data_IF_860231494439
#
_entry.id   IF_860231494439
#
_cell.length_a   1.000
_cell.length_b   1.000
_cell.length_c   1.000
_cell.angle_alpha   90.00
_cell.angle_beta   90.00
_cell.angle_gamma   90.00
#
_symmetry.space_group_name_H-M   'P 1'
#
loop_
_entity.id
_entity.type
_entity.pdbx_description
1 polymer ?
#
# COMPACT_ATOMS: atom_id res chain seq x y z
N UNK A 1 -5.24 -2.66 2.34
CA UNK A 1 -5.28 -2.30 0.87
C UNK A 1 -3.70 -1.66 0.57
N UNK A 2 -3.38 -1.97 -0.58
CA UNK A 2 -2.51 -1.04 -0.65
C UNK A 2 -2.43 0.03 -0.93
N UNK A 3 -1.42 1.03 -0.35
CA UNK A 3 -1.73 2.44 -1.05
C UNK A 3 -0.45 3.11 -1.29
N UNK A 4 -0.25 4.21 -2.72
CA UNK A 4 0.52 4.60 -3.05
C UNK A 4 0.68 5.92 -2.01
N UNK A 5 1.69 6.17 -1.18
CA UNK A 5 1.72 7.32 -0.63
C UNK A 5 3.02 8.65 -1.42
N UNK A 6 2.16 9.77 -1.91
CA UNK A 6 2.97 10.49 -3.07
C UNK A 6 3.49 11.18 -2.07
N UNK A 7 4.67 12.16 -2.50
CA UNK A 7 5.46 12.84 -1.37
C UNK A 7 4.76 13.50 -0.70
N UNK A 8 5.20 13.97 0.98
CA UNK A 8 4.38 14.20 1.71
C UNK A 8 3.88 15.69 1.35
N UNK A 9 4.35 16.32 0.38
CA UNK A 9 3.15 17.81 -0.11
C UNK A 9 2.22 17.35 -0.34
N UNK A 10 1.33 16.58 -0.99
CA UNK A 10 0.07 16.01 -1.50
C UNK A 10 -0.23 15.77 0.02
N UNK A 11 0.03 14.91 0.79
CA UNK A 11 -0.68 14.74 2.26
C UNK A 11 -1.05 16.19 2.87
N UNK A 12 0.10 17.00 3.11
CA UNK A 12 -0.59 18.21 3.03
C UNK A 12 -2.09 19.17 2.95
N UNK A 13 -1.69 19.34 1.35
CA UNK A 13 -2.74 19.75 0.53
C UNK A 13 -3.85 19.00 0.75
N UNK A 14 -4.08 17.62 1.12
CA UNK A 14 -5.19 16.63 0.47
C UNK A 14 -5.62 17.11 2.39
N UNK A 15 -5.24 17.46 3.04
CA UNK A 15 -5.89 17.17 4.86
C UNK A 15 -6.52 18.86 4.80
N UNK A 16 -6.28 19.80 3.49
CA UNK A 16 -6.76 21.34 3.49
C UNK A 16 -8.30 21.15 2.70
N UNK A 17 -8.28 20.13 2.14
CA UNK A 17 -9.53 19.72 1.45
C UNK A 17 -10.65 18.55 1.94
N UNK A 18 -11.47 18.68 2.55
CA UNK A 18 -12.38 17.66 3.17
C UNK A 18 -12.97 17.10 2.15
N UNK A 19 -13.26 15.77 2.42
CA UNK A 19 -14.66 14.84 2.40
C UNK A 19 -14.87 14.17 0.98
N UNK A 20 -14.47 13.26 1.11
CA UNK A 20 -16.01 11.83 0.32
C UNK A 20 -15.02 10.18 0.58
N UNK A 21 -15.59 10.32 1.53
CA UNK A 21 -15.48 8.64 2.01
C UNK A 21 -16.88 7.67 1.21
N UNK A 22 -16.48 7.05 0.12
CA UNK A 22 -17.48 6.07 -0.45
C UNK A 22 -17.63 4.71 -0.43
N UNK A 23 -18.73 4.03 0.45
CA UNK A 23 -18.60 2.53 0.51
C UNK A 23 -19.63 2.07 -0.79
N UNK A 24 -19.08 0.73 -0.94
CA UNK A 24 -19.91 0.14 -1.46
C UNK A 24 -20.27 -1.30 -1.47
N UNK A 25 -21.15 -1.44 -0.71
CA UNK A 25 -21.38 -2.88 -0.51
C UNK A 25 -21.97 -3.78 -1.69
N UNK A 26 -21.56 -4.96 -2.40
CA UNK A 26 -22.49 -5.51 -3.37
C UNK A 26 -22.33 -7.52 -3.12
N UNK A 27 -23.69 -8.22 -3.27
CA UNK A 27 -23.29 -9.41 -2.91
C UNK A 27 -23.86 -10.85 -4.11
N UNK A 28 -23.13 -11.57 -4.05
CA UNK A 28 -23.60 -13.08 -4.46
C UNK A 28 -22.57 -13.53 -5.40
N UNK A 29 -22.45 -15.46 -5.26
CA UNK A 29 -23.17 -16.17 -6.34
C UNK A 29 -21.70 -16.86 -6.72
N UNK A 30 -21.17 -18.11 -6.52
CA UNK A 30 -20.95 -19.38 -6.87
C UNK A 30 -20.32 -18.96 -8.37
N UNK A 31 -19.44 -20.12 -8.62
CA UNK A 31 -19.12 -21.55 -8.69
C UNK A 31 -18.03 -21.53 -9.81
N UNK A 32 -16.92 -22.85 -9.75
CA UNK A 32 -15.75 -23.08 -10.42
C UNK A 32 -15.01 -22.63 -10.97
N UNK A 33 -13.98 -22.83 -10.41
CA UNK A 33 -12.46 -23.05 -10.76
C UNK A 33 -11.79 -23.07 -12.22
N UNK A 34 -11.27 -21.71 -12.20
CA UNK A 34 -9.53 -21.91 -12.39
C UNK A 34 -9.24 -20.03 -12.15
N UNK A 35 -8.71 -19.75 -10.78
CA UNK A 35 -8.52 -18.76 -10.14
C UNK A 35 -7.70 -17.70 -10.69
N UNK A 36 -7.85 -17.01 -11.90
CA UNK A 36 -7.31 -15.59 -12.42
C UNK A 36 -7.85 -14.82 -11.63
N UNK A 37 -7.44 -14.35 -10.45
CA UNK A 37 -7.60 -12.55 -9.60
C UNK A 37 -8.31 -11.86 -10.90
N UNK A 38 -9.63 -12.01 -11.01
CA UNK A 38 -10.04 -10.46 -12.07
C UNK A 38 -10.02 -9.32 -10.86
N UNK A 39 -9.06 -8.49 -11.37
CA UNK A 39 -9.42 -7.25 -11.36
C UNK A 39 -10.39 -6.17 -11.82
N UNK A 40 -11.08 -5.81 -10.68
CA UNK A 40 -12.40 -4.57 -11.12
C UNK A 40 -11.75 -3.44 -11.36
N UNK A 41 -11.51 -3.00 -12.12
CA UNK A 41 -11.18 -1.78 -12.65
C UNK A 41 -12.60 -0.70 -12.28
N UNK A 42 -12.37 0.07 -11.10
CA UNK A 42 -13.48 1.38 -10.85
C UNK A 42 -12.97 3.01 -11.23
N UNK A 43 -12.59 2.58 -12.63
CA UNK A 43 -11.90 4.27 -12.61
C UNK A 43 -12.06 4.74 -14.31
N UNK A 44 -12.68 5.69 -14.51
CA UNK A 44 -12.61 6.21 -15.90
C UNK A 44 -11.20 6.06 -16.73
N UNK A 45 -11.09 5.40 -17.88
CA UNK A 45 -9.95 4.91 -18.91
C UNK A 45 -9.42 6.38 -19.40
N UNK A 46 -8.34 6.70 -18.14
CA UNK A 46 -6.92 7.55 -18.59
C UNK A 46 -6.53 6.84 -20.35
N UNK A 47 -6.90 6.22 -20.92
CA UNK A 47 -5.81 4.86 -22.20
C UNK A 47 -5.15 6.64 -22.67
N UNK A 48 -4.18 6.12 -22.82
CA UNK A 48 -2.68 6.56 -23.51
C UNK A 48 -2.13 7.66 -22.88
N UNK A 49 -1.49 7.04 -21.91
CA UNK A 49 0.61 7.83 -21.28
C UNK A 49 0.74 5.95 -21.65
N UNK A 50 2.16 6.18 -22.23
CA UNK A 50 3.02 5.15 -22.03
C UNK A 50 4.14 5.56 -21.04
N UNK A 51 3.54 5.60 -19.32
CA UNK A 51 4.14 6.28 -18.59
C UNK A 51 4.39 4.87 -17.97
N UNK A 52 5.01 5.37 -16.73
CA UNK A 52 6.11 4.41 -15.65
C UNK A 52 4.85 3.98 -14.66
N UNK A 53 4.34 2.60 -14.56
CA UNK A 53 3.09 2.27 -13.82
C UNK A 53 3.83 2.41 -12.17
N UNK A 54 2.91 2.24 -11.77
CA UNK A 54 2.66 3.01 -10.09
C UNK A 54 2.97 1.80 -9.45
N UNK A 55 2.67 0.68 -9.57
CA UNK A 55 2.81 -0.22 -9.13
C UNK A 55 2.67 -2.18 -10.58
N UNK A 56 4.25 -2.28 -10.20
CA UNK A 56 4.14 -3.47 -11.18
C UNK A 56 4.66 -4.35 -10.27
N UNK A 57 4.05 -5.74 -10.91
CA UNK A 57 4.11 -6.73 -10.07
C UNK A 57 4.69 -8.12 -11.73
N UNK A 58 5.58 -8.81 -11.49
CA UNK A 58 6.25 -9.68 -12.90
C UNK A 58 6.14 -11.45 -12.28
N UNK A 59 5.62 -11.68 -13.09
CA UNK A 59 5.63 -13.23 -12.77
C UNK A 59 6.13 -13.60 -11.33
N UNK A 60 5.06 -13.20 -10.49
CA UNK A 60 5.27 -13.75 -9.55
C UNK A 60 4.75 -14.86 -8.49
N UNK A 61 5.56 -15.66 -7.91
CA UNK A 61 5.09 -17.15 -7.81
C UNK A 61 5.60 -17.28 -6.04
N UNK A 62 4.77 -18.08 -5.22
CA UNK A 62 4.85 -18.27 -3.90
C UNK A 62 4.21 -19.40 -3.85
N UNK A 63 4.66 -20.76 -2.87
CA UNK A 63 4.71 -21.91 -2.27
C UNK A 63 4.63 -21.98 -1.13
N UNK A 64 3.79 -22.79 -0.16
CA UNK A 64 4.11 -22.48 1.24
C UNK A 64 3.83 -24.16 1.42
N UNK A 65 4.49 -25.22 1.62
CA UNK A 65 4.84 -26.30 2.01
C UNK A 65 3.99 -27.27 1.22
N UNK A 66 4.80 -27.30 -0.55
CA UNK A 66 4.01 -27.26 -1.25
C UNK A 66 2.92 -27.48 -1.72
N UNK A 67 1.94 -26.49 -1.67
CA UNK A 67 1.29 -25.62 -2.30
C UNK A 67 1.38 -24.21 -2.82
N UNK A 68 1.04 -24.36 -4.32
CA UNK A 68 1.46 -22.81 -4.97
C UNK A 68 0.28 -22.02 -4.40
N UNK A 69 0.74 -20.78 -4.11
CA UNK A 69 -0.41 -20.12 -3.59
C UNK A 69 -0.88 -18.91 -4.29
N UNK A 70 0.65 -18.68 -5.28
CA UNK A 70 0.60 -17.70 -6.28
C UNK A 70 1.24 -18.27 -7.53
N UNK A 71 0.67 -18.33 -8.71
CA UNK A 71 1.16 -18.93 -9.86
C UNK A 71 1.73 -17.82 -11.20
N UNK A 72 2.84 -17.39 -11.07
CA UNK A 72 3.21 -16.17 -12.47
C UNK A 72 1.92 -15.37 -12.42
N UNK A 73 1.78 -14.53 -11.09
CA UNK A 73 1.00 -13.39 -11.27
C UNK A 73 1.76 -12.22 -11.45
N UNK A 74 0.67 -11.61 -12.73
CA UNK A 74 1.12 -10.42 -13.27
C UNK A 74 0.13 -9.47 -12.99
N UNK A 75 0.47 -8.26 -12.35
CA UNK A 75 -0.58 -7.05 -11.93
C UNK A 75 0.55 -5.64 -12.35
N UNK A 76 -0.56 -4.96 -13.19
CA UNK A 76 0.00 -3.38 -13.16
C UNK A 76 -1.04 -2.78 -12.68
N UNK A 77 -0.38 -1.32 -12.43
CA UNK A 77 -1.94 -0.67 -11.52
C UNK A 77 -0.74 0.72 -12.20
N UNK A 78 -1.54 1.66 -12.85
CA UNK A 78 -1.17 3.13 -13.12
C UNK A 78 -1.13 3.74 -12.02
N UNK A 79 -0.81 5.32 -12.72
CA UNK A 79 -0.93 6.29 -11.29
C UNK A 79 -2.80 6.81 -10.90
N UNK A 80 -2.94 6.72 -10.05
CA UNK A 80 -4.21 7.59 -9.71
C UNK A 80 -5.12 6.33 -9.82
N UNK A 81 -4.58 5.06 -10.36
CA UNK A 81 -5.91 4.07 -10.29
C UNK A 81 -6.45 2.96 -9.13
N UNK A 82 -7.52 2.73 -9.00
CA UNK A 82 -7.81 2.11 -8.00
C UNK A 82 -8.21 0.74 -8.43
N UNK A 83 -7.26 -0.56 -7.75
CA UNK A 83 -7.62 -1.70 -8.10
C UNK A 83 -8.41 -2.72 -7.06
N UNK A 84 -9.35 -3.49 -7.09
CA UNK A 84 -9.99 -3.96 -6.51
C UNK A 84 -9.38 -5.29 -6.86
N UNK A 85 -8.90 -6.02 -5.55
CA UNK A 85 -8.46 -7.88 -5.76
C UNK A 85 -9.44 -8.54 -5.06
N UNK A 86 -10.37 -9.48 -6.07
CA UNK A 86 -11.26 -10.15 -5.46
C UNK A 86 -11.17 -11.97 -6.19
N UNK A 87 -12.17 -12.59 -5.14
CA UNK A 87 -11.38 -14.02 -5.52
C UNK A 87 -12.04 -14.53 -4.29
N UNK A 88 -12.40 -16.31 -4.24
CA UNK A 88 -12.52 -16.74 -3.18
C UNK A 88 -11.63 -16.83 -1.97
N UNK A 89 -11.98 -17.50 -0.93
CA UNK A 89 -11.05 -17.65 0.08
C UNK A 89 -10.12 -18.98 -0.41
N UNK A 90 -8.36 -18.55 0.30
CA UNK A 90 -7.49 -19.47 -0.70
C UNK A 90 -7.07 -19.48 -2.05
N UNK A 91 -7.74 -17.83 -2.38
CA UNK A 91 -7.30 -17.80 -3.78
C UNK A 91 -5.99 -16.91 -4.04
N UNK A 92 -4.78 -16.77 -2.94
CA UNK A 92 -3.88 -16.19 -2.91
C UNK A 92 -3.94 -14.46 -3.09
N UNK A 93 -5.00 -13.97 -2.32
CA UNK A 93 -5.29 -12.60 -2.12
C UNK A 93 -4.46 -12.11 -1.04
N UNK A 94 -4.52 -12.12 -0.09
CA UNK A 94 -3.23 -11.70 1.55
C UNK A 94 -2.12 -12.29 0.99
N UNK A 95 -1.72 -13.48 -0.31
CA UNK A 95 -0.69 -13.91 -0.37
C UNK A 95 0.64 -12.45 -0.87
N UNK A 96 -0.48 -12.00 -2.22
CA UNK A 96 0.20 -11.46 -3.06
C UNK A 96 0.16 -10.07 -2.57
N UNK A 97 -0.72 -9.76 -1.71
CA UNK A 97 -0.54 -8.37 -0.86
C UNK A 97 0.63 -8.27 0.04
N UNK A 98 1.23 -9.39 0.52
CA UNK A 98 2.02 -9.61 1.71
C UNK A 98 3.35 -9.54 0.99
N UNK A 99 3.59 -10.22 -0.05
CA UNK A 99 4.71 -10.13 -1.13
C UNK A 99 4.84 -8.87 -1.80
N UNK A 100 3.57 -7.86 -1.90
CA UNK A 100 3.80 -6.64 -2.70
C UNK A 100 4.04 -5.92 -1.13
N UNK A 101 3.89 -5.63 -0.11
CA UNK A 101 4.78 -5.16 0.98
C UNK A 101 5.95 -6.07 1.63
N UNK A 102 6.38 -6.78 1.21
CA UNK A 102 7.60 -7.05 1.09
C UNK A 102 7.64 -7.98 3.00
N UNK A 103 6.28 -8.54 3.34
CA UNK A 103 5.94 -9.32 4.43
C UNK A 103 6.46 -10.95 4.01
N UNK A 104 6.48 -11.15 3.02
CA UNK A 104 7.00 -12.80 2.45
C UNK A 104 7.70 -12.60 1.17
N UNK A 105 8.78 -13.42 1.08
CA UNK A 105 9.53 -13.41 -0.12
C UNK A 105 8.73 -14.27 -1.32
N UNK A 106 9.27 -13.64 -2.68
CA UNK A 106 8.37 -14.21 -3.53
C UNK A 106 9.48 -14.45 -4.91
N UNK A 107 9.30 -15.72 -5.86
CA UNK A 107 10.26 -15.37 -7.27
C UNK A 107 9.43 -14.40 -8.07
N UNK A 108 9.93 -13.68 -8.76
CA UNK A 108 9.39 -12.50 -9.56
C UNK A 108 9.93 -11.25 -8.86
N UNK A 109 9.23 -10.18 -9.65
CA UNK A 109 9.91 -8.88 -9.90
C UNK A 109 8.69 -8.00 -8.57
N UNK A 110 8.84 -7.46 -8.08
CA UNK A 110 8.06 -5.51 -7.81
C UNK A 110 8.43 -4.85 -8.02
N UNK A 111 8.25 -3.74 -8.89
CA UNK A 111 8.58 -2.31 -9.19
C UNK A 111 7.42 -1.22 -8.48
N UNK A 112 8.07 -0.19 -8.10
CA UNK A 112 7.16 0.75 -7.58
C UNK A 112 7.82 1.80 -8.45
N UNK A 113 6.49 2.99 -9.31
CA UNK A 113 7.44 3.88 -10.32
C UNK A 113 8.67 3.46 -10.87
N UNK A 114 8.90 2.61 -10.98
CA UNK A 114 10.02 1.69 -12.12
C UNK A 114 10.82 1.41 -10.92
N UNK A 115 10.57 1.59 -9.73
CA UNK A 115 11.98 1.27 -8.73
C UNK A 115 11.86 -0.42 -8.19
N UNK A 116 12.48 -0.66 -8.87
CA UNK A 116 12.77 -2.51 -8.13
C UNK A 116 12.80 -2.22 -6.58
N UNK A 117 11.75 -3.02 -6.29
CA UNK A 117 11.72 -3.56 -4.67
C UNK A 117 12.15 -4.77 -4.03
N UNK A 118 11.89 -5.53 -5.41
CA UNK A 118 12.25 -7.10 -4.90
C UNK A 118 13.41 -7.22 -3.85
N UNK A 119 13.14 -8.19 -2.78
CA UNK A 119 13.65 -8.58 -1.89
C UNK A 119 14.00 -7.39 -0.47
N UNK A 120 13.35 -6.01 -0.59
CA UNK A 120 13.24 -5.34 0.17
C UNK A 120 12.48 -5.19 0.82
N UNK A 121 12.82 -5.11 2.80
CA UNK A 121 12.07 -5.03 3.68
C UNK A 121 10.89 -4.24 3.56
N UNK A 122 9.66 -4.75 4.77
CA UNK A 122 8.61 -3.33 4.28
C UNK A 122 8.86 -2.18 4.71
N UNK A 123 9.53 -2.22 5.87
CA UNK A 123 10.11 -0.96 5.56
C UNK A 123 10.90 -0.11 5.00
N UNK A 124 11.56 -0.34 3.74
CA UNK A 124 12.29 0.43 2.66
C UNK A 124 11.80 0.22 2.08
N UNK A 125 10.62 -0.40 2.13
CA UNK A 125 9.09 -0.18 0.63
C UNK A 125 8.55 0.77 1.08
N UNK A 126 7.76 0.91 2.51
CA UNK A 126 7.00 1.64 3.19
C UNK A 126 8.47 3.38 2.53
N UNK A 127 9.36 3.64 2.94
CA UNK A 127 10.09 4.62 3.22
C UNK A 127 10.00 5.45 1.12
N UNK A 128 9.58 4.35 0.25
CA UNK A 128 9.83 4.99 -1.16
C UNK A 128 8.36 4.93 -1.53
N UNK A 129 6.95 5.18 -0.27
CA UNK A 129 6.08 5.24 -0.48
C UNK A 129 4.97 4.53 -0.92
N UNK A 130 5.17 3.14 -0.54
CA UNK A 130 4.49 1.78 -0.45
C UNK A 130 3.67 1.88 0.65
N UNK A 131 2.41 2.29 1.00
CA UNK A 131 2.27 2.02 2.43
C UNK A 131 1.31 0.65 1.88
N UNK A 132 0.74 0.27 3.34
CA UNK A 132 -0.05 -0.97 3.16
C UNK A 132 -1.24 -0.61 5.08
N UNK A 133 -2.61 -0.98 4.38
CA UNK A 133 -3.39 -1.07 5.70
C UNK A 133 -3.89 -2.22 5.71
N UNK A 134 -3.61 -2.90 7.31
CA UNK A 134 -4.60 -4.17 7.34
C UNK A 134 -5.63 -3.87 7.60
N UNK A 135 -6.48 -5.00 7.93
CA UNK A 135 -7.87 -5.05 7.85
C UNK A 135 -7.95 -4.86 9.19
N UNK A 136 -7.21 -5.86 10.43
CA UNK A 136 -7.46 -5.10 12.00
C UNK A 136 -6.79 -4.07 12.29
N UNK A 137 -6.97 -2.55 12.14
CA UNK A 137 -5.84 -1.85 12.59
C UNK A 137 -5.94 -1.83 13.90
N UNK A 138 -4.83 -2.40 14.51
CA UNK A 138 -4.37 -1.80 16.12
C UNK A 138 -4.18 -0.64 16.38
N UNK A 139 -4.88 0.26 16.39
CA UNK A 139 -4.61 1.33 16.95
C UNK A 139 -3.82 1.05 18.36
N UNK A 140 -3.21 1.90 18.60
CA UNK A 140 -2.40 2.16 20.43
C UNK A 140 -3.80 3.07 21.11
N UNK A 141 -4.25 2.10 22.39
CA UNK A 141 -5.36 2.40 23.00
C UNK A 141 -5.20 3.70 23.82
N UNK A 142 -4.15 3.71 24.50
CA UNK A 142 -3.49 4.47 25.15
C UNK A 142 -2.93 5.88 25.13
N UNK A 143 -3.53 6.04 23.41
CA UNK A 143 -3.02 7.27 22.65
C UNK A 143 -4.45 8.03 22.10
N UNK A 144 -4.24 9.51 22.29
CA UNK A 144 -5.33 10.60 21.89
C UNK A 144 -4.67 10.49 20.11
N UNK A 145 -6.01 11.11 19.91
CA UNK A 145 -5.80 10.83 17.91
C UNK A 145 -4.61 11.92 17.80
N UNK A 146 -4.47 13.14 18.38
CA UNK A 146 -3.02 13.98 18.10
C UNK A 146 -1.94 12.57 18.14
N UNK A 147 -1.98 12.50 19.63
CA UNK A 147 -0.62 11.38 19.51
C UNK A 147 -0.28 10.32 18.61
N UNK A 148 -1.55 9.71 18.53
CA UNK A 148 -1.61 9.00 17.36
C UNK A 148 -0.62 9.20 16.04
N UNK A 149 -1.67 10.75 15.47
CA UNK A 149 -1.14 11.06 14.22
C UNK A 149 0.44 11.83 14.57
N UNK A 150 0.68 12.38 15.56
CA UNK A 150 1.54 12.55 15.45
C UNK A 150 2.97 11.47 15.37
N UNK A 151 2.89 10.23 15.82
CA UNK A 151 3.61 9.07 15.56
C UNK A 151 3.31 8.22 14.23
N UNK A 152 2.59 9.17 13.35
CA UNK A 152 2.50 8.14 12.23
C UNK A 152 3.46 9.16 11.31
N UNK A 153 3.15 10.66 11.91
CA UNK A 153 3.94 11.95 10.96
C UNK A 153 5.42 11.54 11.72
N UNK A 154 6.01 10.74 12.35
CA UNK A 154 7.25 11.05 12.72
C UNK A 154 8.15 11.50 11.81
N UNK A 155 7.92 9.99 11.27
CA UNK A 155 9.07 9.90 9.81
C UNK A 155 9.04 11.26 8.84
N UNK A 156 7.91 12.28 9.23
CA UNK A 156 7.61 13.60 7.87
C UNK A 156 8.25 14.99 8.96
N UNK A 157 9.03 14.68 10.02
CA UNK A 157 9.12 15.89 10.87
C UNK A 157 10.80 15.97 10.64
N UNK A 158 11.02 16.62 9.79
CA UNK A 158 12.60 17.42 9.94
C UNK A 158 13.33 18.05 11.23
N UNK A 159 12.81 18.03 12.47
CA UNK A 159 13.61 17.83 13.60
C UNK A 159 12.95 16.65 13.78
N UNK A 160 14.43 16.13 14.86
CA UNK A 160 14.16 14.58 15.25
C UNK A 160 14.85 14.95 16.82
N UNK A 161 14.83 16.15 17.05
CA UNK A 161 15.73 16.35 19.04
C UNK A 161 14.70 15.70 19.81
N UNK A 162 14.98 14.87 20.43
CA UNK A 162 14.22 14.82 21.63
C UNK A 162 13.83 15.60 22.90
N UNK A 163 14.86 16.01 22.56
CA UNK A 163 14.51 17.30 24.16
C UNK A 163 13.60 18.36 23.89
N UNK A 164 13.61 18.83 22.19
CA UNK A 164 12.86 19.59 21.71
C UNK A 164 11.00 19.54 22.02
N UNK A 165 11.47 18.19 21.56
CA UNK A 165 9.73 17.29 21.83
C UNK A 165 9.33 16.96 22.85
N UNK A 166 10.33 16.79 24.11
CA UNK A 166 10.00 16.29 25.37
C UNK A 166 9.79 17.57 26.00
N UNK A 167 10.40 19.39 25.24
CA UNK A 167 9.85 20.17 25.90
C UNK A 167 8.26 21.11 25.41
N UNK A 168 7.90 20.44 24.35
CA UNK A 168 7.38 21.10 23.79
C UNK A 168 7.78 22.43 23.18
N UNK A 169 9.04 22.33 22.65
CA UNK A 169 9.61 23.91 22.54
C UNK A 169 9.04 24.24 21.04
N UNK A 170 9.26 25.48 20.43
CA UNK A 170 9.24 25.88 19.20
C UNK A 170 9.90 25.53 18.25
N UNK A 171 9.63 24.95 17.46
CA UNK A 171 10.76 24.44 16.19
C UNK A 171 11.97 25.69 15.95
N UNK A 172 13.36 25.35 16.40
CA UNK A 172 14.31 26.15 15.81
C UNK A 172 15.10 25.30 14.70
N UNK A 173 14.61 26.22 13.33
CA UNK A 173 15.64 25.96 12.23
C UNK A 173 16.86 26.60 12.40
N UNK A 174 18.07 26.56 12.70
CA UNK A 174 19.56 26.78 12.49
C UNK A 174 19.83 27.44 11.06
N UNK A 175 19.81 28.29 10.99
CA UNK A 175 20.23 29.06 9.40
C UNK A 175 21.39 28.84 8.58
#
# INVERSE_FOLDING_TARGET
SVFLTGTATALVEAMDAEGAVAEAVGQNGSSEAAAAATVSSGARPNAGAAGVAALEVRDVSVSFGGVRALDHVDLRVEQGEIVGLIGPNGAGKTTLLNVVSGLIPADGDVLLLGDDLTGRSSSARALRGLGRSFQDSRLFPSLTVEEVLLVALERWLAIRDPLNAAFRMPPFVDS
#
